data_IF_844548267758
#
_entry.id   IF_844548267758
#
_cell.length_a   1.000
_cell.length_b   1.000
_cell.length_c   1.000
_cell.angle_alpha   90.00
_cell.angle_beta   90.00
_cell.angle_gamma   90.00
#
_symmetry.space_group_name_H-M   'P 1'
#
loop_
_entity.id
_entity.type
_entity.pdbx_description
1 polymer ?
#
# COMPACT_ATOMS: atom_id res chain seq x y z
N UNK A 1 21.65 32.21 -51.48
CA UNK A 1 20.64 32.42 -50.58
C UNK A 1 20.98 31.13 -49.54
N UNK A 2 21.25 31.36 -48.35
CA UNK A 2 21.59 30.33 -47.52
C UNK A 2 20.59 30.24 -46.75
N UNK A 3 19.94 28.78 -46.52
CA UNK A 3 18.56 28.57 -45.94
C UNK A 3 19.10 27.75 -44.30
N UNK A 4 19.50 28.40 -43.50
CA UNK A 4 19.24 28.03 -42.18
C UNK A 4 18.40 27.13 -41.64
N UNK A 5 18.56 25.33 -41.47
CA UNK A 5 17.72 24.89 -40.84
C UNK A 5 17.66 24.70 -39.23
N UNK A 6 16.93 25.69 -38.66
CA UNK A 6 16.77 25.11 -37.34
C UNK A 6 16.32 24.26 -36.81
N UNK A 7 16.97 23.61 -36.00
CA UNK A 7 16.83 22.38 -35.20
C UNK A 7 15.96 22.60 -34.21
N UNK A 8 14.87 22.60 -33.63
CA UNK A 8 14.22 22.28 -32.48
C UNK A 8 14.45 21.41 -32.13
N UNK A 9 15.07 21.46 -30.91
CA UNK A 9 15.31 20.11 -29.81
C UNK A 9 14.06 20.56 -28.80
N UNK A 10 12.95 19.47 -29.43
CA UNK A 10 11.78 19.24 -28.23
C UNK A 10 12.42 18.70 -26.79
N UNK A 11 12.00 19.58 -26.34
CA UNK A 11 12.58 18.83 -25.05
C UNK A 11 11.67 18.56 -24.14
N UNK A 12 11.36 17.03 -24.30
CA UNK A 12 10.66 16.54 -23.66
C UNK A 12 10.68 16.11 -22.79
N UNK A 13 9.94 17.16 -21.89
CA UNK A 13 9.65 17.52 -20.20
C UNK A 13 8.94 16.01 -20.10
N UNK A 14 9.97 15.46 -19.52
CA UNK A 14 9.30 13.69 -18.31
C UNK A 14 8.27 14.54 -17.71
N UNK A 15 7.11 14.44 -17.76
CA UNK A 15 6.16 15.12 -16.64
C UNK A 15 6.00 14.40 -15.76
N UNK A 16 6.75 13.97 -14.61
CA UNK A 16 6.90 13.08 -13.82
C UNK A 16 5.23 13.71 -12.80
N UNK A 17 4.13 12.44 -13.05
CA UNK A 17 3.04 12.69 -12.27
C UNK A 17 3.78 12.40 -11.22
N UNK A 18 2.95 13.15 -10.23
CA UNK A 18 3.09 13.21 -9.00
C UNK A 18 1.81 12.26 -8.83
N UNK A 19 1.60 11.26 -8.84
CA UNK A 19 0.97 10.40 -8.48
C UNK A 19 0.60 9.93 -7.18
N UNK A 20 -0.51 9.75 -6.53
CA UNK A 20 -0.30 9.14 -5.03
C UNK A 20 0.41 7.49 -5.69
N UNK A 21 1.43 7.41 -4.97
CA UNK A 21 2.36 6.69 -5.54
C UNK A 21 1.91 5.27 -4.32
N UNK A 22 2.09 3.73 -5.13
CA UNK A 22 1.94 2.90 -3.53
C UNK A 22 3.00 2.82 -2.80
N UNK A 23 2.45 2.76 -1.27
CA UNK A 23 3.64 2.37 -0.15
C UNK A 23 3.71 0.90 0.60
N UNK A 24 4.70 0.04 0.40
CA UNK A 24 4.30 -1.19 0.82
C UNK A 24 5.89 -1.87 1.38
N UNK A 25 5.88 -2.63 1.83
CA UNK A 25 6.85 -3.52 3.05
C UNK A 25 6.81 -4.51 1.94
N UNK A 26 8.15 -4.48 1.39
CA UNK A 26 8.91 -5.40 0.77
C UNK A 26 10.24 -6.38 0.96
N UNK A 27 9.76 -8.05 1.74
CA UNK A 27 10.69 -8.12 2.32
C UNK A 27 11.56 -9.19 0.86
N UNK A 28 12.58 -8.80 1.43
CA UNK A 28 14.09 -9.46 0.48
C UNK A 28 13.40 -11.14 0.58
N UNK A 29 12.52 -11.54 1.92
CA UNK A 29 12.86 -12.87 1.52
C UNK A 29 11.45 -13.30 2.26
N UNK A 30 10.21 -13.52 1.47
CA UNK A 30 8.82 -14.00 2.26
C UNK A 30 8.83 -15.19 3.04
N UNK A 31 9.81 -16.29 2.77
CA UNK A 31 10.06 -17.22 3.75
C UNK A 31 11.38 -17.12 4.64
N UNK A 32 11.37 -17.13 5.55
CA UNK A 32 12.40 -17.03 6.46
C UNK A 32 12.62 -17.81 7.30
N UNK A 33 14.21 -18.67 7.58
CA UNK A 33 14.40 -19.83 8.36
C UNK A 33 14.54 -18.92 9.85
N UNK A 34 14.15 -19.85 10.61
CA UNK A 34 14.22 -19.47 12.64
C UNK A 34 15.58 -18.73 12.74
N UNK A 35 17.01 -18.87 12.41
CA UNK A 35 17.77 -18.59 12.66
C UNK A 35 18.32 -17.55 11.33
N UNK A 36 17.45 -16.91 10.74
CA UNK A 36 17.64 -15.73 9.80
C UNK A 36 17.14 -14.55 9.99
N UNK A 37 17.74 -13.49 9.57
CA UNK A 37 17.03 -12.22 9.52
C UNK A 37 16.18 -12.25 9.10
N UNK A 38 15.08 -11.35 9.60
CA UNK A 38 13.91 -10.93 8.70
C UNK A 38 14.35 -9.33 8.33
N UNK A 39 14.60 -9.44 6.78
CA UNK A 39 14.97 -8.05 6.23
C UNK A 39 13.79 -7.82 5.15
N UNK A 40 13.64 -6.50 5.09
CA UNK A 40 12.50 -6.03 4.26
C UNK A 40 12.61 -4.43 3.95
N UNK A 41 12.63 -3.98 2.90
CA UNK A 41 12.50 -2.16 2.14
C UNK A 41 10.91 -2.26 2.64
N UNK A 42 10.85 -0.69 2.91
CA UNK A 42 9.83 0.09 3.04
C UNK A 42 10.06 0.98 1.17
N UNK A 43 9.37 0.61 0.97
CA UNK A 43 9.31 1.13 -1.05
C UNK A 43 8.08 2.10 -1.12
N UNK A 44 8.40 3.24 -2.02
CA UNK A 44 7.61 3.80 -2.72
C UNK A 44 7.19 4.14 -4.12
N UNK A 45 6.63 3.85 -4.89
CA UNK A 45 6.22 3.43 -6.26
C UNK A 45 5.31 3.66 -6.90
N UNK A 46 5.66 2.96 -8.24
CA UNK A 46 3.73 2.50 -9.46
C UNK A 46 4.55 0.92 -9.50
N UNK A 47 3.25 0.39 -9.98
CA UNK A 47 3.59 -0.95 -10.71
C UNK A 47 4.51 -2.05 -10.39
N UNK A 48 4.32 -1.89 -9.04
CA UNK A 48 5.34 -2.71 -7.93
C UNK A 48 6.49 -2.91 -8.10
N UNK A 49 7.04 -1.57 -8.49
CA UNK A 49 8.45 -0.88 -8.62
C UNK A 49 8.44 0.22 -7.92
N UNK A 50 9.80 0.31 -7.10
CA UNK A 50 9.35 1.44 -6.18
C UNK A 50 11.29 1.73 -5.44
N UNK A 51 11.47 2.97 -5.08
CA UNK A 51 12.79 3.70 -4.53
C UNK A 51 12.27 2.83 -2.72
N UNK A 52 13.55 2.58 -2.36
CA UNK A 52 13.84 1.88 -1.14
C UNK A 52 13.56 3.23 -0.32
N UNK A 53 12.66 3.32 0.83
CA UNK A 53 13.02 4.26 1.97
C UNK A 53 14.08 4.41 3.32
N UNK A 54 14.30 4.89 3.89
CA UNK A 54 14.86 4.46 4.72
C UNK A 54 13.90 4.72 6.21
N UNK A 55 14.58 3.55 7.03
CA UNK A 55 13.86 4.02 8.65
C UNK A 55 13.94 5.65 9.24
N UNK A 56 12.89 6.14 8.96
CA UNK A 56 12.58 7.42 10.05
C UNK A 56 11.75 7.78 10.53
N UNK A 57 11.85 7.50 11.76
CA UNK A 57 10.97 7.28 13.10
C UNK A 57 9.93 9.09 12.98
N UNK A 58 10.39 9.77 12.63
CA UNK A 58 9.57 10.69 12.58
C UNK A 58 7.85 10.84 11.12
N UNK A 59 8.40 9.63 10.57
CA UNK A 59 7.87 9.29 9.22
C UNK A 59 6.77 8.23 9.76
N UNK A 60 7.02 7.65 10.64
CA UNK A 60 5.51 6.66 11.08
C UNK A 60 5.19 6.69 12.30
N UNK A 61 3.70 6.72 13.02
CA UNK A 61 3.38 6.39 14.04
C UNK A 61 3.20 4.78 14.77
N UNK A 62 3.30 4.07 13.82
CA UNK A 62 3.54 2.53 14.02
C UNK A 62 4.77 1.89 12.85
N UNK A 63 5.47 0.79 13.50
CA UNK A 63 6.28 -0.25 12.91
C UNK A 63 6.70 -1.14 13.70
N UNK A 64 5.51 -2.25 13.85
CA UNK A 64 5.52 -3.53 14.81
C UNK A 64 5.53 -4.70 14.02
N UNK A 65 6.13 -5.56 14.49
CA UNK A 65 6.42 -7.08 14.06
C UNK A 65 5.27 -7.96 15.47
N UNK A 66 4.06 -8.25 14.88
CA UNK A 66 3.91 -9.16 14.81
C UNK A 66 3.62 -10.52 14.70
N UNK A 67 3.61 -11.75 15.63
CA UNK A 67 3.39 -12.85 15.73
C UNK A 67 2.48 -13.41 16.59
N UNK A 68 1.07 -13.91 15.94
CA UNK A 68 0.15 -14.39 17.02
C UNK A 68 -0.35 -12.83 17.31
N UNK A 69 -0.87 -12.84 18.44
CA UNK A 69 -0.82 -11.94 19.79
C UNK A 69 0.04 -10.79 20.77
N UNK A 70 1.58 -11.72 20.08
CA UNK A 70 2.98 -10.99 20.19
C UNK A 70 3.20 -9.70 19.63
N UNK A 71 3.50 -8.30 19.97
CA UNK A 71 3.85 -7.30 19.48
C UNK A 71 5.20 -6.85 20.02
N UNK A 72 5.97 -6.72 18.81
CA UNK A 72 7.13 -5.72 19.36
C UNK A 72 7.13 -4.40 18.34
N UNK A 73 7.93 -3.49 18.50
CA UNK A 73 8.69 -2.64 17.33
C UNK A 73 9.54 -3.13 16.78
N UNK A 74 9.65 -2.61 15.36
CA UNK A 74 10.25 -2.41 14.39
C UNK A 74 11.66 -1.91 14.83
N UNK A 75 13.20 -3.24 14.97
CA UNK A 75 14.24 -1.74 15.85
C UNK A 75 15.06 -1.54 14.31
N UNK A 76 15.08 0.06 14.60
CA UNK A 76 16.18 0.27 13.28
C UNK A 76 16.50 1.57 13.79
N UNK A 77 18.25 2.16 13.05
CA UNK A 77 18.49 3.14 13.08
C UNK A 77 18.26 4.19 11.78
N UNK A 78 17.91 5.45 12.31
CA UNK A 78 17.60 6.18 11.31
C UNK A 78 18.26 6.71 10.47
N UNK A 79 17.93 6.62 9.12
CA UNK A 79 18.62 6.65 7.83
C UNK A 79 18.87 4.81 7.50
N UNK A 80 19.17 3.87 8.09
CA UNK A 80 19.00 2.25 7.73
C UNK A 80 18.19 2.26 6.64
N UNK A 81 18.60 1.60 5.37
CA UNK A 81 18.42 0.85 4.47
C UNK A 81 18.86 0.16 4.10
N UNK A 82 18.53 -1.66 3.91
CA UNK A 82 16.58 -1.58 4.27
C UNK A 82 16.29 -1.13 6.05
N UNK A 83 15.09 -1.08 5.52
CA UNK A 83 14.53 -0.13 6.70
C UNK A 83 14.00 -1.63 8.13
N UNK A 84 13.92 -2.62 7.37
CA UNK A 84 14.06 -3.96 9.02
C UNK A 84 15.20 -4.61 8.20
N UNK A 85 15.70 -4.75 9.18
CA UNK A 85 16.93 -6.04 9.68
C UNK A 85 16.63 -6.48 11.03
N UNK A 86 15.86 -7.17 11.40
CA UNK A 86 15.79 -7.89 12.85
C UNK A 86 15.73 -9.18 12.72
N UNK A 87 16.13 -10.31 14.32
CA UNK A 87 15.44 -11.78 14.06
C UNK A 87 14.15 -11.40 14.56
N UNK A 88 14.23 -13.14 13.71
CA UNK A 88 12.47 -13.05 13.98
C UNK A 88 11.74 -13.28 15.85
N UNK A 89 11.03 -12.77 15.91
CA UNK A 89 10.39 -13.29 17.61
C UNK A 89 10.39 -14.88 17.58
N UNK A 90 10.22 -15.16 16.88
CA UNK A 90 9.92 -17.13 16.86
C UNK A 90 9.49 -17.59 15.75
N UNK A 91 9.12 -18.90 15.74
CA UNK A 91 8.39 -19.15 14.60
C UNK A 91 6.65 -19.39 14.06
N UNK A 92 6.44 -18.93 12.66
CA UNK A 92 5.06 -18.87 12.68
C UNK A 92 4.77 -17.93 11.75
N UNK A 93 3.89 -17.36 11.65
CA UNK A 93 3.21 -16.67 10.39
C UNK A 93 3.67 -15.00 10.95
N UNK A 94 4.72 -14.23 10.66
CA UNK A 94 4.77 -12.54 11.30
C UNK A 94 4.64 -12.14 10.46
N UNK A 95 3.87 -11.13 11.05
CA UNK A 95 3.33 -9.71 10.28
C UNK A 95 3.25 -8.01 10.13
N UNK A 96 4.71 -8.14 9.15
CA UNK A 96 4.84 -6.93 9.38
C UNK A 96 4.16 -5.64 9.43
N UNK A 97 4.02 -4.16 10.58
CA UNK A 97 2.48 -3.74 10.30
C UNK A 97 3.55 -2.29 10.30
N UNK A 98 2.80 -1.45 9.22
CA UNK A 98 3.75 -0.31 9.37
C UNK A 98 2.53 1.01 9.04
N UNK A 99 2.31 2.75 9.89
CA UNK A 99 1.22 3.35 9.60
C UNK A 99 2.00 4.59 9.43
N UNK A 100 2.50 5.25 8.57
CA UNK A 100 2.79 6.43 8.25
C UNK A 100 2.47 7.82 9.14
N UNK A 101 2.98 8.93 9.32
CA UNK A 101 2.38 9.94 9.48
C UNK A 101 1.66 10.45 8.91
N UNK A 102 1.16 11.96 8.86
CA UNK A 102 0.17 12.55 7.52
C UNK A 102 1.41 13.30 6.92
N UNK A 103 1.33 12.87 5.21
CA UNK A 103 2.18 13.45 4.64
C UNK A 103 0.71 14.51 3.48
N UNK A 104 1.27 15.81 2.59
CA UNK A 104 0.55 16.80 2.08
C UNK A 104 1.30 16.44 0.80
N UNK A 105 0.03 16.76 0.22
CA UNK A 105 0.58 17.08 -1.08
C UNK A 105 -0.58 18.27 -1.93
N UNK A 106 -0.02 18.82 -3.36
CA UNK A 106 -0.97 19.49 -3.63
C UNK A 106 -0.52 19.43 -5.33
N UNK A 107 -2.04 18.94 -5.79
CA UNK A 107 -2.30 18.31 -6.89
C UNK A 107 -2.02 19.69 -8.02
N UNK A 108 -1.02 19.39 -8.83
CA UNK A 108 -0.64 19.98 -9.87
C UNK A 108 -1.88 20.69 -11.20
N UNK A 109 -2.78 19.79 -11.21
CA UNK A 109 -3.82 19.93 -12.20
C UNK A 109 -5.19 19.68 -11.83
N UNK A 110 -6.53 20.00 -11.76
CA UNK A 110 -7.73 19.17 -11.26
C UNK A 110 -8.10 18.12 -12.34
N UNK A 111 -7.37 17.34 -13.45
CA UNK A 111 -7.42 16.33 -14.35
C UNK A 111 -6.75 15.42 -13.58
N UNK A 112 -5.25 15.54 -13.04
CA UNK A 112 -4.71 14.64 -12.13
C UNK A 112 -5.40 14.28 -10.77
N UNK A 113 -6.35 15.40 -10.52
CA UNK A 113 -6.71 14.95 -9.11
C UNK A 113 -8.04 13.70 -9.31
N UNK A 114 -9.09 14.39 -10.73
CA UNK A 114 -9.86 13.46 -11.12
C UNK A 114 -9.36 12.27 -11.89
N UNK A 115 -8.14 11.99 -12.43
CA UNK A 115 -7.92 10.97 -13.18
C UNK A 115 -7.03 9.83 -11.79
N UNK A 116 -6.68 10.65 -10.55
CA UNK A 116 -7.00 9.43 -9.40
C UNK A 116 -8.04 9.19 -9.19
N UNK A 117 -9.02 9.94 -8.32
CA UNK A 117 -10.43 9.68 -8.31
C UNK A 117 -11.33 8.65 -8.79
N UNK A 118 -10.58 8.39 -10.29
CA UNK A 118 -11.71 7.70 -11.26
C UNK A 118 -10.61 6.07 -11.26
N UNK A 119 -9.29 6.44 -10.78
CA UNK A 119 -8.39 4.97 -10.92
C UNK A 119 -8.85 4.36 -9.37
N UNK A 120 -8.94 5.14 -8.42
CA UNK A 120 -9.12 4.57 -7.14
C UNK A 120 -11.04 4.49 -6.89
N UNK A 121 -11.45 4.32 -7.80
CA UNK A 121 -13.42 4.29 -7.39
C UNK A 121 -13.97 5.55 -6.89
N UNK A 122 -13.52 6.49 -6.69
CA UNK A 122 -13.77 7.58 -6.11
C UNK A 122 -14.53 8.80 -6.77
N UNK A 123 -15.18 8.84 -7.88
CA UNK A 123 -15.85 10.20 -8.73
C UNK A 123 -16.72 10.29 -8.28
N UNK A 124 -17.27 9.84 -6.88
CA UNK A 124 -18.52 11.12 -5.83
C UNK A 124 -17.44 11.90 -5.44
N UNK A 125 -16.60 12.47 -5.08
CA UNK A 125 -15.70 13.21 -4.59
C UNK A 125 -16.05 14.84 -5.69
N UNK A 126 -15.88 14.46 -6.99
CA UNK A 126 -16.17 15.09 -7.85
C UNK A 126 -17.28 16.07 -7.31
N UNK A 127 -18.31 15.44 -7.48
CA UNK A 127 -19.65 16.37 -7.48
C UNK A 127 -19.95 16.79 -5.70
N UNK A 128 -18.51 16.20 -5.00
CA UNK A 128 -18.79 16.77 -3.38
C UNK A 128 -18.18 17.72 -3.50
N UNK A 129 -17.01 17.55 -4.12
CA UNK A 129 -16.31 19.11 -4.10
C UNK A 129 -16.89 20.40 -4.69
N UNK A 130 -17.55 20.23 -5.88
CA UNK A 130 -17.91 21.10 -6.85
C UNK A 130 -19.53 21.83 -5.87
N UNK A 131 -20.32 21.19 -5.20
CA UNK A 131 -21.39 20.77 -4.35
C UNK A 131 -20.88 21.84 -2.94
N UNK A 132 -19.43 21.47 -2.84
CA UNK A 132 -18.92 22.54 -1.64
C UNK A 132 -18.62 23.22 -2.24
N UNK A 133 -18.22 24.53 -3.54
CA UNK A 133 -18.10 25.49 -3.80
C UNK A 133 -16.24 25.53 -3.61
N UNK A 134 -15.90 24.39 -3.68
CA UNK A 134 -14.11 24.53 -3.56
C UNK A 134 -13.23 24.65 -4.80
N UNK A 135 -12.31 25.25 -4.98
CA UNK A 135 -11.13 25.63 -5.95
C UNK A 135 -10.99 24.61 -6.55
N UNK A 136 -11.31 24.55 -7.65
CA UNK A 136 -10.47 23.20 -8.92
C UNK A 136 -8.85 23.52 -8.68
N UNK A 137 -8.69 24.96 -8.13
CA UNK A 137 -6.97 24.78 -8.68
C UNK A 137 -6.25 24.51 -7.33
N UNK A 138 -5.02 24.13 -7.41
CA UNK A 138 -4.53 24.23 -6.36
C UNK A 138 -4.94 22.92 -5.23
N UNK A 139 -5.54 21.94 -5.67
CA UNK A 139 -6.38 20.82 -4.18
C UNK A 139 -5.23 20.71 -3.08
N UNK A 140 -5.04 21.11 -1.83
CA UNK A 140 -4.29 19.99 -1.09
C UNK A 140 -4.85 18.73 -0.12
N UNK A 141 -4.21 18.07 -0.51
CA UNK A 141 -4.56 17.04 0.11
C UNK A 141 -4.09 16.11 1.23
N UNK A 142 -4.16 15.64 2.30
CA UNK A 142 -3.71 15.26 3.39
C UNK A 142 -3.80 13.48 2.99
N UNK A 143 -2.90 12.63 3.17
CA UNK A 143 -2.43 11.00 3.08
C UNK A 143 -1.87 10.72 4.07
N UNK A 144 -2.54 9.57 4.26
CA UNK A 144 -1.44 8.07 5.08
C UNK A 144 -1.83 6.92 5.21
N UNK A 145 -0.49 5.86 5.31
CA UNK A 145 -0.33 4.69 4.17
C UNK A 145 -0.37 3.68 5.63
N UNK A 146 -0.77 2.52 5.32
CA UNK A 146 -1.36 1.66 6.43
C UNK A 146 -1.13 0.40 5.71
N UNK A 147 0.24 -0.11 5.77
CA UNK A 147 1.24 -1.49 5.15
C UNK A 147 1.11 -2.52 5.95
N UNK A 148 0.82 -3.81 5.53
CA UNK A 148 1.09 -5.17 6.25
C UNK A 148 1.54 -5.54 4.97
N UNK A 149 2.92 -6.90 5.61
CA UNK A 149 3.02 -8.04 4.66
C UNK A 149 3.20 -8.94 5.76
N UNK A 150 2.88 -10.12 5.10
CA UNK A 150 3.05 -11.57 5.52
C UNK A 150 4.22 -11.91 5.07
N UNK A 151 4.77 -12.51 6.08
CA UNK A 151 6.09 -13.58 6.05
C UNK A 151 6.07 -14.68 6.70
N UNK A 152 6.27 -15.75 6.40
CA UNK A 152 6.47 -16.74 6.90
C UNK A 152 8.06 -17.06 7.66
N UNK A 153 7.98 -17.43 9.24
CA UNK A 153 9.51 -17.48 9.77
C UNK A 153 9.29 -19.54 9.84
N UNK A 154 10.04 -19.97 9.91
CA UNK A 154 10.29 -21.39 9.76
C UNK A 154 8.78 -22.14 9.51
N UNK A 155 8.10 -22.98 10.00
CA UNK A 155 6.75 -23.55 9.67
C UNK A 155 5.86 -22.21 9.16
N UNK A 156 5.55 -21.16 9.46
CA UNK A 156 4.95 -19.96 8.71
C UNK A 156 3.23 -20.46 9.55
N UNK A 157 3.17 -21.31 10.35
CA UNK A 157 1.97 -21.41 10.61
C UNK A 157 1.23 -20.31 11.98
N UNK A 158 -0.18 -19.72 11.50
CA UNK A 158 -0.75 -18.86 11.48
C UNK A 158 -1.85 -18.58 11.39
N UNK A 159 -2.01 -16.77 11.43
CA UNK A 159 -2.95 -16.28 10.89
C UNK A 159 -2.98 -14.81 11.00
N UNK A 160 -3.00 -14.04 9.79
CA UNK A 160 -3.49 -12.89 10.14
C UNK A 160 -4.21 -12.26 10.49
N UNK A 161 -4.89 -10.78 11.11
CA UNK A 161 -5.80 -10.29 12.22
C UNK A 161 -6.01 -8.79 11.91
N UNK A 162 -6.82 -8.27 12.39
CA UNK A 162 -6.80 -6.95 12.58
C UNK A 162 -5.87 -6.54 13.58
N UNK A 163 -5.52 -5.41 13.15
CA UNK A 163 -4.28 -4.66 14.51
C UNK A 163 -4.39 -3.37 14.43
N UNK A 164 -5.90 -2.77 13.93
CA UNK A 164 -6.43 -1.80 14.26
C UNK A 164 -6.21 -0.22 13.81
N UNK A 165 -5.62 -0.68 12.13
CA UNK A 165 -5.20 0.64 11.39
C UNK A 165 -6.69 0.97 11.09
N UNK A 166 -6.38 2.32 11.20
CA UNK A 166 -7.34 2.85 10.47
C UNK A 166 -8.38 2.44 9.40
N UNK A 167 -7.55 1.78 8.41
CA UNK A 167 -8.16 1.07 7.54
C UNK A 167 -7.09 -0.18 7.19
N UNK A 168 -7.29 -1.07 6.89
CA UNK A 168 -6.77 -2.43 7.12
C UNK A 168 -7.05 -3.54 5.96
N UNK A 169 -6.17 -4.12 5.20
CA UNK A 169 -6.53 -5.68 4.95
C UNK A 169 -6.35 -6.71 6.15
N UNK A 170 -7.11 -7.85 6.24
CA UNK A 170 -6.65 -8.86 6.95
C UNK A 170 -6.85 -9.95 5.58
N UNK A 171 -5.52 -10.80 5.43
CA UNK A 171 -6.05 -12.20 5.06
C UNK A 171 -6.70 -13.23 6.04
N UNK A 172 -7.57 -13.68 5.01
CA UNK A 172 -9.22 -14.52 5.99
C UNK A 172 -7.84 -15.98 6.14
N UNK A 173 -6.83 -15.79 4.76
CA UNK A 173 -6.34 -17.43 4.81
C UNK A 173 -4.73 -17.08 4.79
N UNK A 174 -3.87 -18.03 5.58
CA UNK A 174 -2.60 -18.10 5.60
C UNK A 174 -2.36 -18.29 4.14
N UNK A 175 -1.22 -17.24 3.44
CA UNK A 175 -0.87 -17.63 2.26
C UNK A 175 -0.02 -18.70 2.03
N UNK A 176 0.59 -19.87 3.29
CA UNK A 176 2.12 -20.32 3.23
C UNK A 176 1.69 -21.73 4.06
N UNK A 177 0.51 -21.73 4.59
CA UNK A 177 -0.39 -22.80 5.26
C UNK A 177 -1.74 -23.22 5.04
N UNK A 178 -2.54 -22.20 4.10
CA UNK A 178 -3.92 -22.59 3.78
C UNK A 178 -4.01 -22.75 2.34
N UNK A 179 -4.68 -23.76 2.08
CA UNK A 179 -5.43 -24.03 0.46
C UNK A 179 -5.36 -22.83 -0.31
N UNK A 180 -5.32 -22.73 -1.49
CA UNK A 180 -5.18 -21.25 -2.56
C UNK A 180 -5.88 -22.21 -3.98
N UNK A 181 -6.50 -22.66 -3.93
CA UNK A 181 -7.05 -23.38 -5.02
C UNK A 181 -7.94 -22.62 -6.03
N UNK A 182 -8.90 -21.68 -4.85
CA UNK A 182 -9.52 -20.85 -5.41
C UNK A 182 -9.32 -19.47 -5.62
N UNK A 183 -8.02 -18.77 -4.52
CA UNK A 183 -7.54 -17.62 -4.59
C UNK A 183 -7.00 -17.40 -2.97
N UNK A 184 -7.25 -16.16 -2.91
CA UNK A 184 -6.96 -16.25 -0.67
C UNK A 184 -8.31 -15.23 -0.96
N UNK A 185 -8.80 -15.41 0.38
CA UNK A 185 -9.95 -14.54 0.65
C UNK A 185 -9.39 -13.64 1.62
N UNK A 186 -9.59 -12.36 0.92
CA UNK A 186 -9.42 -10.66 2.05
C UNK A 186 -10.71 -10.26 2.75
N UNK A 187 -10.17 -9.35 3.89
CA UNK A 187 -11.28 -8.45 4.33
C UNK A 187 -10.79 -6.95 4.22
N UNK A 188 -11.20 -6.44 3.98
CA UNK A 188 -10.89 -4.74 3.59
C UNK A 188 -11.86 -3.90 5.10
N UNK A 189 -11.05 -3.40 5.69
CA UNK A 189 -11.16 -2.56 7.10
C UNK A 189 -11.52 -1.37 6.87
N UNK A 190 -12.49 -0.20 7.30
CA UNK A 190 -11.93 1.08 7.57
C UNK A 190 -13.02 1.43 9.17
N UNK A 191 -12.26 1.90 9.90
CA UNK A 191 -12.91 2.41 11.33
C UNK A 191 -12.98 1.03 12.04
N UNK A 192 -12.10 -0.29 11.59
CA UNK A 192 -12.92 -1.71 12.27
C UNK A 192 -14.05 -2.34 11.50
N UNK A 193 -14.41 -1.41 10.82
CA UNK A 193 -15.78 -1.74 10.08
C UNK A 193 -15.90 -2.56 8.75
N UNK A 194 -15.55 -3.69 8.17
CA UNK A 194 -16.04 -4.08 6.81
C UNK A 194 -16.92 -3.20 5.82
N UNK A 195 -15.48 -2.87 4.81
CA UNK A 195 -16.06 -1.68 3.77
C UNK A 195 -16.29 -2.75 2.72
N UNK A 196 -17.83 -2.52 2.26
CA UNK A 196 -18.64 -3.23 1.62
C UNK A 196 -18.23 -2.03 -0.37
N UNK A 197 -18.17 -3.24 -1.29
CA UNK A 197 -18.22 -2.10 -2.77
C UNK A 197 -16.80 -1.67 -2.29
N UNK A 198 -15.69 -2.11 -2.32
CA UNK A 198 -14.72 -1.24 -2.02
C UNK A 198 -13.80 -2.26 -3.09
N UNK A 199 -13.12 -1.09 -4.08
CA UNK A 199 -12.02 -1.37 -5.21
C UNK A 199 -10.83 -2.12 -4.56
N UNK A 200 -10.32 -3.09 -4.69
CA UNK A 200 -8.87 -3.55 -4.51
C UNK A 200 -8.32 -3.52 -5.85
N UNK A 201 -7.06 -2.72 -5.76
CA UNK A 201 -6.01 -3.14 -6.69
C UNK A 201 -5.07 -4.06 -6.50
N UNK A 202 -4.78 -5.13 -7.48
CA UNK A 202 -3.98 -6.05 -7.34
C UNK A 202 -3.03 -6.42 -8.40
N UNK A 203 -1.53 -5.97 -7.69
CA UNK A 203 -0.54 -6.21 -8.30
C UNK A 203 0.21 -7.66 -8.36
N UNK A 204 -0.24 -8.51 -9.52
CA UNK A 204 0.99 -9.89 -9.40
C UNK A 204 2.10 -9.82 -10.03
N UNK A 205 2.99 -10.03 -9.28
CA UNK A 205 4.72 -10.35 -9.42
C UNK A 205 4.92 -11.75 -9.65
N UNK A 206 5.33 -11.69 -11.26
CA UNK A 206 5.70 -13.42 -11.13
C UNK A 206 6.89 -13.39 -11.13
N UNK A 207 7.53 -14.93 -10.68
CA UNK A 207 9.37 -15.07 -10.75
C UNK A 207 9.96 -14.42 -11.92
N UNK A 208 9.67 -13.92 -12.86
CA UNK A 208 10.53 -13.44 -13.90
C UNK A 208 10.86 -12.16 -13.65
N UNK A 209 10.18 -11.65 -12.66
CA UNK A 209 9.54 -9.90 -12.60
C UNK A 209 8.89 -9.24 -13.12
N UNK A 210 7.72 -9.99 -14.06
CA UNK A 210 6.74 -9.11 -14.84
C UNK A 210 5.58 -8.79 -14.01
N UNK A 211 4.87 -7.64 -13.83
CA UNK A 211 3.93 -7.76 -12.96
C UNK A 211 2.31 -7.11 -14.23
N UNK A 212 1.19 -8.38 -13.66
CA UNK A 212 0.15 -7.58 -14.11
C UNK A 212 -0.46 -7.31 -12.98
N UNK A 213 -1.66 -6.55 -13.73
CA UNK A 213 -2.71 -5.39 -12.46
C UNK A 213 -3.78 -5.60 -13.04
N UNK A 214 -4.59 -5.90 -11.94
CA UNK A 214 -6.22 -6.14 -12.07
C UNK A 214 -7.08 -5.52 -11.28
N UNK A 215 -8.01 -5.69 -10.90
CA UNK A 215 -9.20 -4.86 -9.92
C UNK A 215 -9.79 -6.04 -9.02
N UNK A 216 -10.80 -6.07 -8.02
CA UNK A 216 -11.32 -6.48 -7.64
C UNK A 216 -12.25 -5.63 -6.27
N UNK A 217 -13.59 -6.29 -6.45
CA UNK A 217 -14.18 -5.97 -5.63
C UNK A 217 -14.92 -6.56 -4.62
N UNK A 218 -14.80 -5.62 -3.25
CA UNK A 218 -15.46 -6.70 -1.96
C UNK A 218 -17.14 -6.41 -2.06
N UNK A 219 -17.33 -7.40 -1.27
CA UNK A 219 -18.52 -8.16 -0.96
C UNK A 219 -19.34 -6.96 0.12
N UNK A 220 -20.76 -7.37 0.15
CA UNK A 220 -21.60 -6.91 1.20
C UNK A 220 -20.67 -7.12 3.10
N UNK A 221 -19.86 -7.82 2.85
CA UNK A 221 -19.03 -8.17 4.23
C UNK A 221 -17.60 -7.88 3.92
N UNK A 222 -17.11 -6.90 3.09
CA UNK A 222 -16.05 -6.28 3.14
C UNK A 222 -14.82 -6.94 2.12
N UNK A 223 -15.39 -8.51 1.95
CA UNK A 223 -14.80 -9.61 1.53
C UNK A 223 -13.98 -9.85 0.32
N UNK A 224 -13.07 -10.05 -0.46
CA UNK A 224 -13.46 -10.14 -1.62
C UNK A 224 -12.10 -11.39 -2.26
N UNK A 225 -12.62 -12.53 -3.01
CA UNK A 225 -11.45 -13.48 -3.34
C UNK A 225 -10.19 -13.09 -3.96
N UNK A 226 -9.38 -13.02 -3.75
CA UNK A 226 -8.52 -12.61 -4.62
C UNK A 226 -7.58 -13.76 -5.31
N UNK A 227 -8.16 -14.08 -6.90
CA UNK A 227 -7.43 -14.80 -7.83
C UNK A 227 -5.75 -14.75 -7.25
N UNK A 228 -4.94 -16.08 -7.37
CA UNK A 228 -3.74 -16.05 -7.07
C UNK A 228 -3.12 -17.15 -7.91
N UNK A 229 -1.88 -17.22 -7.93
CA UNK A 229 -0.71 -18.50 -8.69
C UNK A 229 -0.16 -18.43 -7.91
N UNK A 230 0.23 -19.58 -7.88
CA UNK A 230 1.47 -20.39 -7.03
C UNK A 230 2.85 -19.54 -7.62
N UNK A 231 4.07 -19.57 -6.98
CA UNK A 231 5.35 -18.80 -6.81
C UNK A 231 5.31 -17.36 -7.01
N UNK A 232 4.27 -16.69 -6.77
CA UNK A 232 3.96 -15.19 -7.61
C UNK A 232 3.71 -14.63 -6.13
N UNK A 233 4.62 -13.54 -6.02
CA UNK A 233 4.39 -12.21 -5.01
C UNK A 233 2.85 -11.28 -5.28
N UNK A 234 2.15 -10.89 -4.09
CA UNK A 234 1.20 -10.11 -4.24
C UNK A 234 1.30 -8.41 -3.72
N UNK A 235 0.78 -7.46 -4.25
CA UNK A 235 0.35 -6.32 -3.43
C UNK A 235 -1.33 -6.31 -3.39
N UNK A 236 -1.65 -5.52 -2.36
CA UNK A 236 -3.09 -5.39 -2.64
C UNK A 236 -3.19 -3.99 -2.44
N UNK A 237 -3.91 -3.32 -2.69
CA UNK A 237 -4.04 -2.02 -2.55
C UNK A 237 -5.44 -1.16 -2.74
N UNK A 238 -5.75 -0.28 -1.28
CA UNK A 238 -7.42 -0.08 -1.70
C UNK A 238 -7.20 1.23 -0.50
N UNK A 239 -8.19 2.29 -1.27
CA UNK A 239 -7.72 3.68 -1.19
C UNK A 239 -9.05 3.65 -0.40
N UNK A 240 -9.25 4.56 1.33
CA UNK A 240 -10.55 5.62 1.35
C UNK A 240 -10.31 6.93 1.37
N UNK A 241 -11.07 7.50 0.59
CA UNK A 241 -11.03 9.07 0.58
C UNK A 241 -12.26 9.43 1.01
N UNK A 242 -12.06 10.46 2.20
CA UNK A 242 -13.14 11.11 3.36
C UNK A 242 -12.86 12.59 3.13
N UNK A 243 -13.75 13.40 3.65
CA UNK A 243 -13.26 14.80 4.09
C UNK A 243 -12.01 14.41 5.24
N UNK A 244 -11.36 15.67 5.83
CA UNK A 244 -10.09 15.78 6.55
C UNK A 244 -10.81 15.55 7.81
N UNK A 245 -9.93 14.73 8.92
CA UNK A 245 -10.49 14.76 9.72
C UNK A 245 -10.56 15.89 10.86
N UNK A 246 -11.06 15.83 12.25
CA UNK A 246 -10.93 17.27 12.93
C UNK A 246 -9.16 17.20 12.70
N UNK A 247 -8.68 16.71 12.97
CA UNK A 247 -7.21 16.86 13.58
C UNK A 247 -6.41 17.69 12.38
N UNK A 248 -6.76 17.67 11.21
CA UNK A 248 -6.63 18.51 9.80
C UNK A 248 -7.32 19.42 9.83
N UNK A 249 -7.90 20.25 10.52
CA UNK A 249 -8.89 21.46 10.51
C UNK A 249 -7.84 22.57 10.03
N UNK A 250 -6.87 22.49 10.48
CA UNK A 250 -5.34 24.06 10.89
C UNK A 250 -4.61 23.54 9.60
N UNK A 251 -4.81 22.35 8.39
CA UNK A 251 -3.93 22.10 7.38
C UNK A 251 -4.41 22.42 6.25
N UNK A 252 -5.40 23.33 6.22
CA UNK A 252 -6.02 23.84 4.81
C UNK A 252 -5.85 22.59 3.71
N UNK A 253 -6.08 21.41 3.79
CA UNK A 253 -6.47 20.31 3.49
C UNK A 253 -8.02 20.06 2.72
N UNK A 254 -8.47 19.90 1.70
CA UNK A 254 -9.86 19.98 1.41
C UNK A 254 -10.54 18.06 1.43
N UNK A 255 -9.19 17.13 1.04
CA UNK A 255 -9.41 16.02 0.86
C UNK A 255 -8.24 15.16 1.72
N UNK A 256 -8.97 13.89 1.94
CA UNK A 256 -7.91 12.96 3.19
C UNK A 256 -7.81 11.41 2.10
N UNK A 257 -6.73 11.01 2.02
CA UNK A 257 -7.11 9.75 1.23
C UNK A 257 -6.31 8.26 2.39
N UNK A 258 -7.03 7.40 2.79
CA UNK A 258 -6.11 6.25 3.18
C UNK A 258 -5.69 5.15 2.43
N UNK A 259 -4.49 5.20 2.66
CA UNK A 259 -4.36 3.99 2.05
C UNK A 259 -3.86 2.33 2.49
N UNK A 260 -4.89 1.50 2.09
CA UNK A 260 -4.29 0.02 2.80
C UNK A 260 -3.47 -0.58 2.02
N UNK A 261 -2.46 -1.09 2.31
CA UNK A 261 -1.49 -2.24 1.53
C UNK A 261 -1.40 -3.25 1.79
N UNK A 262 -1.39 -4.59 1.58
CA UNK A 262 -0.96 -6.15 1.68
C UNK A 262 0.04 -6.50 1.35
N UNK A 263 0.96 -6.99 1.44
CA UNK A 263 2.24 -8.01 0.96
C UNK A 263 1.76 -9.06 1.24
N UNK A 264 2.15 -10.12 0.14
CA UNK A 264 2.45 -11.49 0.77
C UNK A 264 2.91 -12.81 -0.60
N UNK A 265 3.74 -13.28 -0.70
CA UNK A 265 3.72 -14.49 -1.11
C UNK A 265 2.94 -15.75 -1.38
N UNK A 266 2.57 -16.05 -2.80
CA UNK A 266 2.21 -17.64 -2.54
C UNK A 266 2.87 -18.64 -3.26
N UNK A 267 3.91 -19.98 -2.15
CA UNK A 267 4.86 -20.72 -2.82
C UNK A 267 4.99 -21.40 -4.10
N UNK A 268 5.92 -21.62 -4.62
CA UNK A 268 5.65 -22.51 -5.82
C UNK A 268 5.59 -23.60 -5.42
N UNK A 269 5.04 -24.05 -3.88
CA UNK A 269 4.89 -25.78 -3.56
C UNK A 269 4.27 -25.46 -2.20
#
# INVERSE_FOLDING_TARGET
>A
MLRTLLIAISMACIAMTAKGHEFWIDPVKYQTASDEQVVADLRVGQDFEGSSQSYIPRNFVRFEAWLGEMRNDVPGVVGDRPAVNMAAPGEGLLVMVHETTDSFLTWSTWEKFVGFLVHKDAEWVIARHDAGGYSREKIREAYSRYAKSLIAVGNGAGRDQAVGLITEFVALENPYTGQMDDGIDVLVLYEDMPRADSQIEVFEKSPDGSVAVFTQKTDKDGQATIPVQRGHRYMLDAVVLRKPSSDLADKNVLWESLWANLTFLVPPN
#
